data_IF_251946243295
#
_entry.id   IF_251946243295
#
_cell.length_a   1.000
_cell.length_b   1.000
_cell.length_c   1.000
_cell.angle_alpha   90.00
_cell.angle_beta   90.00
_cell.angle_gamma   90.00
#
_symmetry.space_group_name_H-M   'P 1'
#
loop_
_entity.id
_entity.type
_entity.pdbx_description
1 polymer ?
#
# COMPACT_ATOMS: atom_id res chain seq x y z
N UNK A 1 -24.25 29.71 -3.64
CA UNK A 1 -23.36 29.33 -2.55
C UNK A 1 -24.30 28.53 -1.74
N UNK A 2 -23.18 27.42 -1.65
CA UNK A 2 -24.40 25.95 -0.75
C UNK A 2 -22.86 25.14 -0.97
N UNK A 3 -22.26 25.51 0.64
CA UNK A 3 -21.38 24.40 0.81
C UNK A 3 -21.94 23.85 1.91
N UNK A 4 -21.89 22.50 1.90
CA UNK A 4 -22.91 21.40 2.57
C UNK A 4 -21.96 20.86 3.59
N UNK A 5 -22.68 21.35 4.94
CA UNK A 5 -22.00 20.64 6.09
C UNK A 5 -21.44 19.35 6.20
N UNK A 6 -19.39 19.39 5.78
CA UNK A 6 -18.79 18.77 5.98
C UNK A 6 -18.83 18.25 7.76
N UNK A 7 -19.68 17.06 8.21
CA UNK A 7 -19.61 16.88 10.05
C UNK A 7 -18.25 16.71 10.18
N UNK A 8 -17.87 17.27 11.42
CA UNK A 8 -15.94 17.16 11.80
C UNK A 8 -16.94 15.89 12.53
N UNK A 9 -16.22 14.52 12.56
CA UNK A 9 -16.79 13.51 13.12
C UNK A 9 -15.55 12.99 13.99
N UNK A 10 -16.17 12.81 15.08
CA UNK A 10 -14.64 12.44 16.50
C UNK A 10 -13.16 11.55 15.49
N UNK A 11 -12.27 12.42 15.51
CA UNK A 11 -10.76 11.49 15.31
C UNK A 11 -10.50 10.33 16.14
N UNK A 12 -10.94 10.92 17.97
CA UNK A 12 -11.11 10.37 19.04
C UNK A 12 -11.42 8.83 18.92
N UNK A 13 -12.57 8.35 18.01
CA UNK A 13 -12.84 6.69 17.54
C UNK A 13 -11.69 6.22 17.17
N UNK A 14 -11.39 6.58 16.30
CA UNK A 14 -10.54 6.27 15.15
C UNK A 14 -9.41 5.79 15.77
N UNK A 15 -8.86 6.81 16.29
CA UNK A 15 -7.45 6.37 17.33
C UNK A 15 -7.70 5.84 18.37
N UNK A 16 -8.47 4.72 18.78
CA UNK A 16 -8.74 3.90 19.71
C UNK A 16 -8.89 2.72 19.40
N UNK A 17 -9.48 2.42 17.91
CA UNK A 17 -9.36 0.98 17.81
C UNK A 17 -8.29 0.69 16.94
N UNK A 18 -7.59 1.90 15.99
CA UNK A 18 -5.93 1.47 15.14
C UNK A 18 -5.05 1.18 16.68
N UNK A 19 -5.36 2.11 18.04
CA UNK A 19 -4.42 1.66 19.44
C UNK A 19 -4.28 0.32 19.80
N UNK A 20 -5.51 -0.65 20.13
CA UNK A 20 -5.44 -2.04 20.14
C UNK A 20 -5.52 -2.71 19.88
N UNK A 21 -5.27 -2.61 18.42
CA UNK A 21 -4.79 -4.05 17.27
C UNK A 21 -3.24 -3.64 17.19
N UNK A 22 -2.59 -2.46 16.78
CA UNK A 22 -0.85 -2.09 16.60
C UNK A 22 -0.36 -2.39 17.97
N UNK A 23 -0.33 -2.60 18.98
CA UNK A 23 0.20 -2.68 20.74
C UNK A 23 0.81 -3.58 21.32
N UNK A 24 1.38 -4.70 20.42
CA UNK A 24 1.78 -6.11 20.78
C UNK A 24 3.14 -6.28 20.38
N UNK A 25 3.92 -5.15 19.73
CA UNK A 25 5.30 -5.35 19.31
C UNK A 25 6.24 -4.12 19.61
N UNK A 26 6.69 -4.06 20.27
CA UNK A 26 7.82 -2.69 20.51
C UNK A 26 9.03 -3.55 21.05
N UNK A 27 10.34 -3.85 19.74
CA UNK A 27 11.24 -4.05 20.30
C UNK A 27 11.89 -2.73 19.60
N UNK A 28 12.43 -1.84 20.40
CA UNK A 28 12.88 -0.67 19.46
C UNK A 28 14.35 -0.85 18.95
N UNK A 29 14.15 -1.39 18.10
CA UNK A 29 15.11 -1.31 16.81
C UNK A 29 15.70 -0.15 16.45
N UNK A 30 16.51 0.26 16.93
CA UNK A 30 17.29 1.54 15.79
C UNK A 30 17.60 1.26 14.25
N UNK A 31 16.49 0.92 13.63
CA UNK A 31 16.90 0.91 11.81
C UNK A 31 17.66 1.97 11.80
N UNK A 32 18.32 1.96 11.26
CA UNK A 32 19.42 2.68 10.08
C UNK A 32 19.02 2.89 8.93
N UNK A 33 19.14 4.07 8.48
CA UNK A 33 19.09 4.10 6.55
C UNK A 33 19.78 3.31 5.98
N UNK A 34 18.96 3.43 4.81
CA UNK A 34 20.31 1.72 4.30
C UNK A 34 20.75 0.81 4.62
N UNK A 35 19.91 -0.41 3.89
CA UNK A 35 20.99 -1.74 4.36
C UNK A 35 22.06 -1.74 4.23
N UNK A 36 22.60 -2.29 5.50
CA UNK A 36 24.30 -2.70 5.14
C UNK A 36 25.59 -2.82 3.78
N UNK A 37 23.66 -4.03 3.01
CA UNK A 37 24.68 -3.84 1.82
C UNK A 37 24.65 -2.74 0.62
N UNK A 38 23.47 -1.52 0.95
CA UNK A 38 24.08 -0.25 0.00
C UNK A 38 25.05 0.18 -0.34
N UNK A 39 25.90 0.35 -1.67
CA UNK A 39 27.42 0.79 -2.17
C UNK A 39 26.73 1.98 -2.68
N UNK A 40 25.84 2.34 -3.14
CA UNK A 40 25.61 3.39 -4.14
C UNK A 40 25.95 4.82 -2.79
N UNK A 41 26.73 5.80 -3.81
CA UNK A 41 27.12 6.80 -3.33
C UNK A 41 26.19 7.93 -3.83
N UNK A 42 25.15 7.89 -4.00
CA UNK A 42 23.79 8.77 -4.19
C UNK A 42 22.37 8.51 -3.21
N UNK A 43 22.93 7.20 -2.81
CA UNK A 43 21.92 6.64 -1.58
C UNK A 43 22.26 7.72 -0.41
N UNK A 44 21.21 7.70 0.17
CA UNK A 44 21.60 8.01 1.47
C UNK A 44 22.05 7.44 2.81
N UNK A 45 23.01 7.58 3.30
CA UNK A 45 24.17 7.45 4.28
C UNK A 45 23.75 6.51 5.25
N UNK A 46 24.42 5.17 5.61
CA UNK A 46 24.06 4.17 6.37
C UNK A 46 23.93 4.89 8.11
N UNK A 47 22.70 4.82 8.73
CA UNK A 47 22.74 5.34 10.45
C UNK A 47 21.74 6.45 9.98
N UNK A 48 21.05 7.12 9.04
CA UNK A 48 20.20 8.18 8.81
C UNK A 48 18.83 7.41 9.58
N UNK A 49 18.20 8.30 10.61
CA UNK A 49 17.03 7.61 11.11
C UNK A 49 15.80 7.53 10.25
N UNK A 50 15.26 6.45 10.26
CA UNK A 50 14.07 5.64 9.48
C UNK A 50 12.66 6.91 9.62
N UNK A 51 12.62 7.48 10.75
CA UNK A 51 11.87 8.88 10.62
C UNK A 51 11.82 9.92 9.63
N UNK A 52 13.26 10.10 9.54
CA UNK A 52 13.82 10.95 8.62
C UNK A 52 13.31 10.67 7.15
N UNK A 53 12.96 9.58 6.78
CA UNK A 53 12.92 9.17 5.38
C UNK A 53 11.81 9.27 4.74
N UNK A 54 10.49 10.04 5.35
CA UNK A 54 9.52 9.56 5.46
C UNK A 54 9.25 10.12 3.65
N UNK A 55 8.51 8.91 2.84
CA UNK A 55 8.17 9.51 1.30
C UNK A 55 9.47 9.26 0.21
N UNK A 56 10.64 8.49 0.96
CA UNK A 56 11.75 8.50 0.23
C UNK A 56 11.44 7.45 -0.52
N UNK A 57 12.36 6.94 -2.19
CA UNK A 57 12.61 5.75 -2.65
C UNK A 57 13.04 4.67 -2.27
N UNK A 58 12.81 3.40 -2.08
CA UNK A 58 13.35 2.58 -1.62
C UNK A 58 14.13 1.54 -2.98
N UNK A 59 15.12 0.96 -3.03
CA UNK A 59 15.53 0.47 -4.46
C UNK A 59 16.41 -0.67 -4.14
N UNK A 60 16.57 -1.21 -4.96
CA UNK A 60 18.13 -2.60 -4.68
C UNK A 60 18.85 -2.43 -3.37
N UNK A 61 18.95 -3.57 -3.12
CA UNK A 61 20.48 -4.12 -1.92
C UNK A 61 19.95 -2.99 -0.84
N UNK A 62 18.61 -2.25 -0.72
CA UNK A 62 18.03 -1.72 0.75
C UNK A 62 18.61 -0.15 0.78
N UNK A 63 18.95 0.13 -0.85
CA UNK A 63 19.57 1.62 -0.44
C UNK A 63 17.64 2.42 -0.70
N UNK A 64 18.16 3.49 -0.05
CA UNK A 64 17.30 4.73 -0.38
C UNK A 64 17.48 6.45 -0.76
N UNK A 65 16.89 6.57 -1.41
CA UNK A 65 16.96 7.39 -2.34
C UNK A 65 16.04 9.02 -1.92
N UNK A 66 16.48 10.17 -2.01
CA UNK A 66 15.69 11.58 -1.97
C UNK A 66 15.02 11.86 -2.94
N UNK A 67 13.76 11.79 -3.08
CA UNK A 67 12.91 12.01 -3.88
C UNK A 67 12.69 13.04 -4.84
N UNK A 68 13.22 13.90 -3.79
CA UNK A 68 13.84 15.59 -4.24
C UNK A 68 14.83 15.66 -5.34
N UNK A 69 15.27 14.87 -5.55
CA UNK A 69 16.74 15.05 -6.09
C UNK A 69 16.45 13.64 -7.15
N UNK A 70 15.99 12.33 -7.55
CA UNK A 70 15.30 11.23 -7.73
C UNK A 70 13.95 10.87 -8.49
N UNK A 71 13.99 10.62 -9.50
CA UNK A 71 12.90 10.41 -9.74
C UNK A 71 12.76 8.86 -9.62
N UNK A 72 11.52 7.76 -9.58
CA UNK A 72 11.33 6.30 -9.56
C UNK A 72 12.33 5.73 -10.65
N UNK A 73 12.31 6.51 -11.94
CA UNK A 73 13.07 5.57 -12.88
C UNK A 73 14.29 6.31 -13.14
N UNK A 74 15.17 6.58 -11.99
CA UNK A 74 16.23 6.80 -11.99
C UNK A 74 16.76 5.63 -10.48
N UNK A 75 16.00 4.82 -9.63
CA UNK A 75 16.39 4.02 -8.20
C UNK A 75 16.84 2.83 -8.95
N UNK A 76 17.48 2.03 -9.17
CA UNK A 76 17.64 0.36 -8.97
C UNK A 76 17.02 -0.40 -8.60
N UNK A 77 16.11 -1.22 -8.98
CA UNK A 77 14.73 -2.33 -8.90
C UNK A 77 15.19 -3.07 -8.22
N UNK A 78 14.49 -3.42 -7.20
CA UNK A 78 14.38 -5.13 -6.58
C UNK A 78 13.63 -5.51 -7.30
N UNK A 79 14.17 -6.75 -7.57
CA UNK A 79 14.37 -8.43 -8.52
C UNK A 79 14.59 -7.79 -9.91
N UNK A 80 15.52 -7.34 -10.23
CA UNK A 80 16.34 -7.11 -11.46
C UNK A 80 15.93 -8.14 -12.53
N UNK A 81 16.34 -9.41 -12.08
CA UNK A 81 15.67 -11.04 -12.69
C UNK A 81 14.25 -10.98 -13.77
N UNK A 82 13.40 -10.12 -12.61
CA UNK A 82 11.94 -10.01 -13.20
C UNK A 82 11.54 -8.77 -13.67
N UNK A 83 12.52 -7.75 -14.58
CA UNK A 83 13.09 -6.06 -15.25
C UNK A 83 12.86 -7.18 -16.35
N UNK A 84 11.35 -6.34 -17.00
CA UNK A 84 11.18 -6.86 -18.35
C UNK A 84 11.29 -5.11 -19.00
N UNK A 85 11.82 -4.91 -20.37
CA UNK A 85 12.06 -4.43 -21.14
C UNK A 85 10.92 -3.98 -21.53
N UNK A 86 10.54 -2.08 -21.08
CA UNK A 86 9.36 -1.62 -21.13
C UNK A 86 8.24 -1.34 -20.18
N UNK A 87 8.41 -2.23 -19.32
CA UNK A 87 7.70 -2.39 -18.14
C UNK A 87 8.42 -1.93 -17.25
N UNK A 88 7.49 -0.91 -16.88
CA UNK A 88 7.80 -0.44 -15.26
C UNK A 88 7.73 -0.98 -14.10
N UNK A 89 8.55 -0.67 -13.50
CA UNK A 89 8.50 -1.72 -11.88
C UNK A 89 7.11 -1.02 -11.17
N UNK A 90 6.56 -2.21 -10.37
CA UNK A 90 5.47 -1.38 -9.34
C UNK A 90 5.67 -0.96 -8.46
N UNK A 91 5.16 0.26 -8.33
CA UNK A 91 5.54 0.71 -6.75
C UNK A 91 5.10 0.41 -5.53
N UNK A 92 5.72 -0.12 -4.34
CA UNK A 92 4.80 0.02 -3.36
C UNK A 92 5.36 0.55 -2.21
N UNK A 93 4.16 0.97 -1.43
CA UNK A 93 4.21 1.82 -0.74
C UNK A 93 4.09 0.59 1.16
N UNK A 94 4.94 0.83 1.73
CA UNK A 94 4.89 -0.41 2.84
C UNK A 94 4.05 0.04 4.01
N UNK A 95 3.55 -0.91 4.81
CA UNK A 95 2.54 -0.55 6.12
C UNK A 95 3.50 -0.05 7.12
N UNK A 96 2.73 0.34 8.22
CA UNK A 96 3.32 1.63 9.66
C UNK A 96 4.07 0.35 10.33
N UNK A 97 4.55 1.24 10.60
CA UNK A 97 6.26 0.79 12.00
C UNK A 97 6.82 -0.30 11.42
N UNK A 98 6.88 -0.29 10.03
CA UNK A 98 7.75 -0.92 9.49
C UNK A 98 9.39 -0.14 9.06
N UNK A 99 10.23 -0.75 9.80
CA UNK A 99 12.03 -0.14 9.86
C UNK A 99 11.89 -0.80 8.12
N UNK A 100 13.17 0.37 7.77
CA UNK A 100 13.27 0.16 6.60
C UNK A 100 14.10 -1.40 5.86
N UNK A 101 14.54 -1.87 6.58
CA UNK A 101 15.36 -3.64 6.23
C UNK A 101 14.10 -4.46 6.33
N UNK A 102 12.75 -4.15 6.99
CA UNK A 102 11.56 -4.68 7.03
C UNK A 102 10.89 -4.86 5.86
N UNK A 103 10.70 -3.28 5.36
CA UNK A 103 10.35 -3.05 3.93
C UNK A 103 11.03 -3.35 2.96
N UNK A 104 12.52 -3.42 3.05
CA UNK A 104 13.06 -4.30 1.82
C UNK A 104 12.74 -5.62 1.52
N UNK A 105 12.83 -6.41 2.97
CA UNK A 105 13.10 -7.68 2.87
C UNK A 105 11.45 -7.91 2.34
N UNK A 106 10.14 -7.04 2.54
CA UNK A 106 8.68 -7.64 2.26
C UNK A 106 8.61 -6.73 0.88
N UNK A 107 9.57 -5.48 -0.22
CA UNK A 107 9.43 -5.66 -1.58
C UNK A 107 9.78 -6.62 -2.16
N UNK A 108 10.88 -7.44 -1.62
CA UNK A 108 12.14 -8.58 -2.37
C UNK A 108 10.81 -9.73 -2.82
N UNK A 109 9.99 -10.40 -1.34
CA UNK A 109 9.29 -11.37 -1.12
C UNK A 109 7.96 -10.85 -2.43
N UNK A 110 7.48 -9.37 -1.94
CA UNK A 110 6.36 -9.28 -3.29
C UNK A 110 6.91 -9.52 -4.72
N UNK A 111 8.49 -8.46 -4.75
CA UNK A 111 9.06 -9.01 -6.22
C UNK A 111 8.89 -10.61 -6.68
N UNK A 112 9.28 -11.28 -6.43
CA UNK A 112 9.31 -12.85 -6.19
C UNK A 112 8.14 -13.35 -6.69
N UNK A 113 7.32 -13.40 -5.80
CA UNK A 113 5.76 -13.55 -5.85
C UNK A 113 4.98 -13.51 -6.94
N UNK A 114 5.33 -11.93 -7.29
CA UNK A 114 4.34 -11.32 -8.35
C UNK A 114 4.90 -11.39 -9.91
N UNK A 115 6.65 -11.75 -9.75
CA UNK A 115 7.59 -12.49 -10.86
C UNK A 115 7.21 -10.84 -11.08
N UNK A 116 7.86 -9.78 -10.70
CA UNK A 116 7.78 -8.21 -11.34
C UNK A 116 8.73 -7.67 -10.73
N UNK A 117 9.74 -6.61 -10.91
CA UNK A 117 10.30 -5.78 -10.42
C UNK A 117 9.95 -4.69 -10.11
N UNK A 118 10.44 -4.47 -9.02
CA UNK A 118 9.38 -3.60 -7.77
C UNK A 118 10.08 -2.18 -7.09
N UNK A 119 9.69 -0.99 -6.68
CA UNK A 119 10.59 -0.02 -6.23
C UNK A 119 9.68 0.38 -5.00
N UNK A 120 9.77 0.94 -4.01
CA UNK A 120 9.46 1.32 -3.04
C UNK A 120 8.49 3.21 -3.10
N UNK A 121 8.16 3.38 -2.01
CA UNK A 121 8.00 4.15 -1.18
C UNK A 121 7.63 4.10 -0.11
N UNK A 122 8.98 4.62 0.45
CA UNK A 122 9.16 4.10 2.66
C UNK A 122 7.42 5.34 3.03
N UNK A 123 7.16 4.57 3.74
CA UNK A 123 6.13 5.12 4.99
C UNK A 123 7.19 5.09 5.98
N UNK A 124 7.73 5.77 6.63
CA UNK A 124 8.57 6.02 7.47
C UNK A 124 7.99 5.08 8.89
N UNK A 125 8.94 4.33 9.53
CA UNK A 125 8.42 3.80 10.74
C UNK A 125 8.70 5.39 11.48
N UNK A 126 8.02 5.23 12.54
CA UNK A 126 7.96 6.81 14.12
C UNK A 126 7.06 6.09 14.70
N UNK A 127 7.80 5.75 16.03
CA UNK A 127 6.32 5.14 17.13
C UNK A 127 4.92 5.72 17.21
N UNK A 128 4.66 5.04 17.61
CA UNK A 128 2.76 4.82 17.83
C UNK A 128 2.23 6.61 17.22
N UNK A 129 2.46 7.42 18.15
CA UNK A 129 2.29 9.02 18.14
C UNK A 129 2.81 9.44 16.83
N UNK A 130 3.76 8.86 15.99
CA UNK A 130 3.91 9.70 14.59
C UNK A 130 2.94 8.71 13.43
N UNK A 131 2.49 7.35 13.88
CA UNK A 131 1.61 6.93 13.41
C UNK A 131 0.05 7.56 13.46
N UNK A 132 0.17 7.88 14.29
CA UNK A 132 -1.66 8.36 14.97
C UNK A 132 -1.61 9.73 13.78
N UNK A 133 -0.46 10.69 14.25
CA UNK A 133 -0.03 12.03 13.28
C UNK A 133 -0.58 11.65 12.19
N UNK A 134 0.10 11.06 11.46
CA UNK A 134 0.12 10.66 9.92
C UNK A 134 -1.65 10.23 9.59
N UNK A 135 -2.65 9.83 10.24
CA UNK A 135 -3.99 9.88 10.17
C UNK A 135 -4.35 11.37 9.66
N UNK A 136 -4.21 12.25 10.54
CA UNK A 136 -4.28 13.80 9.99
C UNK A 136 -3.69 14.65 9.59
N UNK A 137 -2.41 14.23 9.29
CA UNK A 137 -1.23 15.19 8.90
C UNK A 137 -1.41 14.71 7.16
N UNK A 138 -2.00 16.28 6.62
CA UNK A 138 -2.14 16.54 5.45
C UNK A 138 -1.18 17.06 4.42
N UNK A 139 0.00 17.22 4.42
CA UNK A 139 1.65 17.06 4.05
C UNK A 139 2.55 16.04 4.60
N UNK A 140 1.86 14.77 4.33
CA UNK A 140 2.56 13.70 5.04
C UNK A 140 3.64 13.28 3.57
N UNK A 141 5.05 13.33 3.81
CA UNK A 141 5.71 13.70 2.76
C UNK A 141 6.15 12.39 1.35
N UNK A 142 5.26 11.11 2.39
CA UNK A 142 5.06 9.60 1.53
C UNK A 142 3.87 10.00 0.29
N UNK A 143 2.83 10.95 1.08
CA UNK A 143 1.54 10.94 0.27
C UNK A 143 1.82 11.78 -0.98
N UNK A 144 2.81 12.50 -0.45
CA UNK A 144 3.72 13.64 -1.98
C UNK A 144 4.11 13.02 -2.60
N UNK A 145 5.10 11.94 -2.23
CA UNK A 145 6.13 11.61 -3.50
C UNK A 145 4.39 10.52 -4.43
N UNK A 146 4.38 10.16 -3.39
CA UNK A 146 2.99 9.17 -4.39
C UNK A 146 1.91 10.17 -5.53
N UNK A 147 2.10 11.16 -4.82
CA UNK A 147 1.09 12.23 -6.00
C UNK A 147 1.78 12.73 -6.98
N UNK A 148 3.39 12.93 -6.57
CA UNK A 148 4.58 13.63 -7.36
C UNK A 148 4.92 12.26 -8.59
N UNK A 149 4.55 11.14 -8.23
CA UNK A 149 5.27 9.77 -9.12
C UNK A 149 4.16 9.83 -9.85
N UNK A 150 3.17 9.77 -9.84
CA UNK A 150 1.84 9.49 -10.08
C UNK A 150 1.08 10.27 -10.99
N UNK A 151 1.12 11.65 -10.95
CA UNK A 151 1.56 12.63 -11.67
C UNK A 151 2.30 12.73 -13.01
N UNK A 152 3.61 12.63 -12.80
CA UNK A 152 4.39 12.42 -13.59
C UNK A 152 4.02 11.37 -14.59
N UNK A 153 3.82 10.09 -14.20
CA UNK A 153 3.64 8.71 -14.94
C UNK A 153 2.54 9.15 -16.09
N UNK A 154 1.16 9.36 -15.25
CA UNK A 154 -0.27 9.37 -16.16
C UNK A 154 0.18 11.00 -17.09
N UNK A 155 0.80 11.81 -17.23
CA UNK A 155 0.69 13.41 -17.75
C UNK A 155 1.41 13.00 -18.99
N UNK A 156 2.70 11.95 -19.16
CA UNK A 156 3.36 11.42 -20.35
C UNK A 156 2.49 9.90 -20.42
N UNK A 157 1.32 9.48 -20.11
CA UNK A 157 0.51 8.40 -20.66
C UNK A 157 0.99 7.42 -20.59
N UNK A 158 2.02 7.39 -19.41
CA UNK A 158 2.18 6.23 -19.12
C UNK A 158 1.14 5.52 -17.83
N UNK A 159 1.52 4.04 -17.89
CA UNK A 159 0.71 3.73 -16.74
C UNK A 159 1.27 3.47 -15.42
N UNK A 160 0.67 3.66 -14.28
CA UNK A 160 1.34 3.53 -12.75
C UNK A 160 1.05 2.32 -12.76
N UNK A 161 1.54 1.36 -11.92
CA UNK A 161 1.06 0.36 -10.72
C UNK A 161 1.18 0.20 -9.56
N UNK A 162 0.35 0.71 -8.85
CA UNK A 162 0.57 0.96 -7.31
C UNK A 162 0.36 -0.18 -6.48
N UNK A 163 0.96 -0.55 -5.25
CA UNK A 163 0.75 -1.41 -4.05
C UNK A 163 0.72 -0.78 -2.85
N UNK A 164 -0.20 -1.46 -2.03
CA UNK A 164 0.15 -0.70 -0.43
C UNK A 164 -0.49 -1.67 0.11
N UNK A 165 0.28 -1.50 1.50
CA UNK A 165 0.26 -2.81 2.60
C UNK A 165 -0.05 -1.87 3.89
N UNK A 166 -0.80 -2.63 4.66
CA UNK A 166 -1.84 -2.19 5.89
C UNK A 166 -1.60 -0.39 6.04
N UNK A 167 -1.08 -0.29 6.85
CA UNK A 167 -1.04 1.51 7.21
C UNK A 167 -1.19 2.36 5.99
N UNK A 168 -0.28 2.01 4.97
CA UNK A 168 0.52 2.67 3.53
C UNK A 168 -0.81 3.08 3.17
N UNK A 169 -2.18 2.11 2.50
CA UNK A 169 -3.15 2.46 2.37
C UNK A 169 -3.56 4.08 2.51
N UNK A 170 -3.81 4.36 3.84
CA UNK A 170 -4.10 5.99 4.43
C UNK A 170 -2.79 6.53 3.38
N UNK A 171 -1.84 6.24 3.04
CA UNK A 171 -0.74 7.59 2.41
C UNK A 171 -1.17 7.16 0.91
N UNK A 172 -1.34 6.17 0.44
CA UNK A 172 -1.95 5.74 -0.95
C UNK A 172 -2.98 6.89 -1.17
N UNK A 173 -3.97 6.67 -0.47
CA UNK A 173 -5.56 7.36 -0.67
C UNK A 173 -5.54 8.62 -0.35
N UNK A 174 -4.49 9.34 0.68
CA UNK A 174 -3.97 10.75 0.97
C UNK A 174 -3.30 11.03 -0.73
N UNK A 175 -2.44 10.59 -0.89
CA UNK A 175 -1.42 10.82 -2.70
C UNK A 175 -2.18 11.30 -3.47
N UNK A 176 -3.16 10.03 -3.57
CA UNK A 176 -4.34 10.30 -4.98
C UNK A 176 -5.17 11.07 -4.77
N UNK A 177 -5.85 11.82 -3.60
CA UNK A 177 -6.63 12.80 -3.54
C UNK A 177 -6.34 14.11 -3.48
N UNK A 178 -4.64 14.19 -2.95
CA UNK A 178 -3.99 15.37 -3.84
C UNK A 178 -3.79 15.41 -5.38
N UNK A 179 -3.35 14.33 -5.49
CA UNK A 179 -3.58 14.19 -7.31
C UNK A 179 -4.71 15.10 -7.56
N UNK A 180 -5.73 14.04 -7.38
CA UNK A 180 -7.25 14.29 -8.14
C UNK A 180 -7.42 15.65 -7.87
N UNK A 181 -7.19 16.48 -6.60
CA UNK A 181 -7.28 18.06 -6.47
C UNK A 181 -6.54 18.60 -7.39
N UNK A 182 -4.85 18.23 -7.21
CA UNK A 182 -4.29 19.28 -8.44
C UNK A 182 -4.79 19.43 -9.40
N UNK A 183 -5.34 17.87 -10.33
CA UNK A 183 -5.54 17.58 -11.88
C UNK A 183 -6.81 18.69 -11.96
N UNK A 184 -7.71 18.57 -11.12
CA UNK A 184 -8.38 19.11 -10.94
C UNK A 184 -8.88 21.39 -11.09
N UNK A 185 -7.23 21.39 -10.31
CA UNK A 185 -7.41 22.78 -10.43
C UNK A 185 -6.40 22.87 -11.98
N UNK A 186 -5.59 22.07 -12.33
CA UNK A 186 -4.70 22.28 -13.42
C UNK A 186 -5.06 22.06 -14.67
N UNK A 187 -6.40 21.27 -14.76
CA UNK A 187 -7.46 21.12 -16.28
C UNK A 187 -8.97 21.52 -15.63
N UNK A 188 -9.20 22.31 -15.42
CA UNK A 188 -10.80 22.87 -14.80
C UNK A 188 -11.39 22.09 -15.46
N UNK A 189 -11.74 22.90 -16.82
CA UNK A 189 -12.99 22.90 -17.80
C UNK A 189 -12.53 21.13 -18.62
N UNK A 190 -11.95 20.55 -18.08
CA UNK A 190 -11.54 19.14 -19.33
C UNK A 190 -11.53 17.89 -18.33
N UNK A 191 -12.90 17.64 -18.08
CA UNK A 191 -13.36 16.61 -16.94
C UNK A 191 -12.96 15.45 -17.56
N UNK A 192 -13.49 14.93 -19.01
CA UNK A 192 -13.35 13.91 -19.89
C UNK A 192 -11.84 13.35 -19.71
N UNK A 193 -10.69 14.15 -20.12
CA UNK A 193 -9.39 14.27 -19.67
C UNK A 193 -8.82 14.17 -18.44
N UNK A 194 -9.37 14.53 -17.25
CA UNK A 194 -8.41 14.32 -16.23
C UNK A 194 -9.14 12.68 -15.93
N UNK A 195 -10.81 12.04 -16.18
CA UNK A 195 -10.93 11.26 -16.18
C UNK A 195 -9.91 10.33 -16.69
N UNK A 196 -9.50 10.28 -17.56
CA UNK A 196 -8.73 9.05 -19.17
C UNK A 196 -7.00 9.23 -17.99
N UNK A 197 -6.82 10.32 -17.74
CA UNK A 197 -5.12 10.67 -17.31
C UNK A 197 -5.41 9.63 -15.50
N UNK A 198 -6.44 9.76 -15.04
CA UNK A 198 -6.95 9.20 -13.67
C UNK A 198 -6.68 7.72 -13.87
N UNK A 199 -7.64 6.88 -15.38
CA UNK A 199 -7.66 6.03 -15.52
C UNK A 199 -5.96 4.58 -15.77
N UNK A 200 -4.96 5.28 -15.79
CA UNK A 200 -3.99 4.92 -16.16
C UNK A 200 -3.07 4.72 -14.87
N UNK A 201 -4.04 4.62 -13.66
CA UNK A 201 -3.19 4.69 -12.28
C UNK A 201 -4.11 3.21 -12.01
N UNK A 202 -3.69 2.23 -11.97
CA UNK A 202 -3.58 0.21 -11.37
C UNK A 202 -3.55 0.79 -10.04
N UNK A 203 -4.39 0.25 -8.93
CA UNK A 203 -3.76 0.37 -7.73
C UNK A 203 -4.70 -1.29 -7.14
N UNK A 204 -3.49 -1.90 -6.11
CA UNK A 204 -3.41 -3.16 -5.46
C UNK A 204 -3.49 -2.47 -4.26
N UNK A 205 -4.33 -3.06 -3.37
CA UNK A 205 -4.24 -2.92 -1.58
C UNK A 205 -4.22 -4.42 -1.20
N UNK A 206 -3.40 -4.61 -0.30
CA UNK A 206 -3.76 -5.46 0.77
C UNK A 206 -3.43 -5.48 2.12
N UNK A 207 -4.77 -5.54 2.66
CA UNK A 207 -5.34 -5.48 4.12
C UNK A 207 -5.32 -3.92 4.50
N UNK A 208 -5.09 -3.00 3.99
CA UNK A 208 -4.72 -1.67 3.75
C UNK A 208 -5.93 -0.72 4.86
N UNK A 209 -5.76 -0.08 5.82
CA UNK A 209 -6.28 1.06 6.17
C UNK A 209 -6.87 1.87 5.53
N UNK A 210 -7.60 2.79 5.10
CA UNK A 210 -7.98 3.57 4.02
C UNK A 210 -9.37 3.28 4.18
N UNK A 211 -10.53 4.88 4.22
CA UNK A 211 -11.66 4.82 4.19
C UNK A 211 -12.26 5.31 2.90
N UNK A 212 -11.12 6.39 2.44
CA UNK A 212 -11.80 6.87 1.19
C UNK A 212 -10.42 7.19 0.28
N UNK A 213 -10.85 6.02 -1.08
CA UNK A 213 -10.27 6.17 -2.40
C UNK A 213 -10.86 7.12 -3.44
N UNK A 214 -10.06 7.68 -3.76
CA UNK A 214 -10.51 8.82 -5.18
C UNK A 214 -11.29 8.08 -6.37
N UNK A 215 -12.42 8.64 -6.84
CA UNK A 215 -12.63 7.86 -8.14
C UNK A 215 -11.61 8.45 -9.18
N UNK A 216 -11.50 7.66 -10.36
CA UNK A 216 -10.96 7.75 -11.65
C UNK A 216 -9.65 6.17 -11.78
N UNK A 217 -9.05 6.02 -10.65
CA UNK A 217 -8.16 5.09 -10.77
C UNK A 217 -8.89 3.67 -10.85
N UNK A 218 -8.28 2.51 -10.98
CA UNK A 218 -8.55 1.17 -11.14
C UNK A 218 -8.20 0.24 -10.30
N UNK A 219 -9.22 0.30 -9.13
CA UNK A 219 -8.86 -0.75 -8.01
C UNK A 219 -9.06 -1.75 -7.67
N UNK A 220 -8.19 -3.30 -7.07
CA UNK A 220 -8.43 -3.91 -6.68
C UNK A 220 -7.80 -4.29 -5.29
N UNK A 221 -8.76 -4.62 -4.12
CA UNK A 221 -8.38 -4.88 -2.87
C UNK A 221 -8.38 -5.90 -2.14
N UNK A 222 -7.41 -6.57 -1.69
CA UNK A 222 -7.29 -7.57 -1.24
C UNK A 222 -7.74 -7.80 0.07
N UNK A 223 -8.65 -8.34 0.65
CA UNK A 223 -9.12 -7.85 1.89
C UNK A 223 -9.26 -9.33 2.86
N UNK A 224 -9.06 -10.01 3.93
CA UNK A 224 -9.57 -10.93 4.61
C UNK A 224 -10.12 -10.20 5.03
N UNK A 225 -11.72 -11.08 5.03
CA UNK A 225 -12.76 -10.75 5.81
C UNK A 225 -12.46 -10.77 7.86
N UNK A 226 -11.87 -11.42 8.34
CA UNK A 226 -11.17 -11.67 9.50
C UNK A 226 -10.04 -10.80 10.04
N UNK A 227 -10.07 -10.08 9.15
CA UNK A 227 -9.18 -8.65 9.71
C UNK A 227 -9.27 -7.37 10.01
N UNK A 228 -9.80 -6.65 11.37
CA UNK A 228 -10.34 -5.99 12.02
C UNK A 228 -9.76 -4.71 11.61
N UNK A 229 -8.43 -4.12 11.12
CA UNK A 229 -7.76 -3.09 9.87
C UNK A 229 -9.06 -2.74 9.24
N UNK A 230 -9.07 -3.90 8.20
CA UNK A 230 -10.19 -3.69 7.35
C UNK A 230 -11.17 -3.28 7.41
N UNK A 231 -11.79 -4.20 8.02
CA UNK A 231 -13.51 -4.26 8.64
C UNK A 231 -13.66 -2.99 9.62
N UNK A 232 -12.87 -2.12 9.54
CA UNK A 232 -13.04 -0.79 10.71
C UNK A 232 -12.75 0.54 9.74
N UNK A 233 -11.75 -0.05 9.40
CA UNK A 233 -11.03 1.42 8.93
C UNK A 233 -10.33 1.17 7.28
N UNK A 234 -10.81 0.07 7.03
CA UNK A 234 -10.47 0.10 5.17
C UNK A 234 -11.79 0.33 4.57
N UNK A 235 -11.46 -1.03 3.53
CA UNK A 235 -12.66 -0.78 2.11
C UNK A 235 -13.53 -2.03 2.90
N UNK A 236 -13.95 -2.46 3.98
CA UNK A 236 -15.02 -3.63 4.28
C UNK A 236 -15.87 -2.48 5.30
N UNK A 237 -15.77 -1.64 5.44
CA UNK A 237 -16.46 -0.74 6.61
C UNK A 237 -17.10 -0.14 5.79
N UNK A 238 -18.53 0.31 6.62
CA UNK A 238 -19.87 0.60 6.05
C UNK A 238 -19.69 2.18 5.45
N UNK A 239 -18.40 2.87 6.33
CA UNK A 239 -18.11 4.13 5.88
C UNK A 239 -17.24 4.33 4.32
N UNK A 240 -16.75 2.99 4.38
CA UNK A 240 -15.60 3.29 2.87
C UNK A 240 -16.04 3.53 1.26
N UNK A 241 -15.43 4.21 0.81
CA UNK A 241 -15.47 4.70 -0.54
C UNK A 241 -14.27 3.86 -1.24
N UNK A 242 -14.27 2.80 -1.67
CA UNK A 242 -13.50 2.09 -1.92
C UNK A 242 -12.76 2.75 -3.62
N UNK A 243 -13.31 3.86 -4.21
CA UNK A 243 -13.53 4.19 -5.46
C UNK A 243 -14.27 3.36 -6.44
N UNK A 244 -14.96 4.27 -7.36
CA UNK A 244 -16.10 4.03 -8.33
C UNK A 244 -15.21 2.95 -9.37
N UNK A 245 -15.82 1.37 -9.38
CA UNK A 245 -15.38 0.40 -10.13
C UNK A 245 -14.57 -0.61 -9.14
N UNK A 246 -14.11 -0.29 -8.02
CA UNK A 246 -13.23 -1.57 -7.69
C UNK A 246 -13.73 -2.78 -7.38
N UNK A 247 -12.71 -3.50 -7.12
CA UNK A 247 -12.69 -4.56 -6.94
C UNK A 247 -12.61 -5.23 -5.81
N UNK A 248 -13.67 -5.72 -4.77
CA UNK A 248 -13.03 -5.99 -3.31
C UNK A 248 -12.63 -7.25 -3.01
N UNK A 249 -11.68 -7.94 -3.12
CA UNK A 249 -11.68 -9.54 -3.48
C UNK A 249 -11.09 -10.17 -1.70
N UNK A 250 -12.21 -10.40 -1.50
CA UNK A 250 -12.37 -11.22 -0.04
C UNK A 250 -11.98 -11.70 0.21
N UNK A 251 -10.95 -12.75 1.10
CA UNK A 251 -10.91 -13.89 1.19
C UNK A 251 -10.97 -14.43 3.02
N UNK A 252 -10.69 -15.80 3.01
CA UNK A 252 -10.81 -15.80 4.61
C UNK A 252 -9.59 -16.95 5.43
N UNK A 253 -8.76 -16.48 6.17
CA UNK A 253 -7.27 -16.91 6.56
C UNK A 253 -7.00 -16.44 8.18
N UNK A 254 -5.92 -17.30 8.90
CA UNK A 254 -5.75 -16.72 9.99
C UNK A 254 -4.53 -18.09 9.88
N UNK A 255 -3.08 -17.46 9.77
CA UNK A 255 -2.10 -18.02 9.89
C UNK A 255 -1.10 -17.67 11.08
N UNK A 256 -1.07 -18.29 12.10
CA UNK A 256 -0.10 -17.63 13.48
C UNK A 256 1.23 -17.83 12.93
N UNK A 257 1.98 -18.31 11.69
CA UNK A 257 3.21 -18.24 11.35
C UNK A 257 3.45 -17.05 10.80
N UNK A 258 2.09 -16.42 10.81
CA UNK A 258 2.21 -15.33 10.02
C UNK A 258 2.37 -13.58 10.56
N UNK A 259 3.58 -13.49 11.45
CA UNK A 259 3.44 -11.98 12.15
C UNK A 259 3.80 -11.23 11.45
N UNK A 260 2.70 -9.80 11.35
CA UNK A 260 3.27 -9.03 10.85
C UNK A 260 3.56 -9.12 8.93
N UNK A 261 2.98 -10.60 8.29
CA UNK A 261 3.36 -10.63 6.96
C UNK A 261 4.06 -11.59 7.00
N UNK A 262 5.69 -11.74 7.64
CA UNK A 262 6.53 -12.11 7.35
C UNK A 262 7.14 -13.62 7.08
N UNK A 263 5.52 -13.88 6.86
CA UNK A 263 5.69 -15.76 6.19
C UNK A 263 6.98 -15.61 4.58
N UNK A 264 7.70 -16.57 4.82
CA UNK A 264 8.33 -17.01 3.40
C UNK A 264 6.98 -17.59 2.68
N UNK A 265 7.43 -17.20 1.34
CA UNK A 265 6.20 -17.76 0.46
C UNK A 265 6.57 -19.18 0.32
N UNK A 266 7.05 -20.04 0.53
CA UNK A 266 7.63 -21.50 0.93
C UNK A 266 6.97 -22.30 1.90
N UNK A 267 6.47 -21.29 2.82
CA UNK A 267 5.84 -21.42 4.35
C UNK A 267 3.77 -20.82 4.15
N UNK A 268 3.93 -20.86 2.74
CA UNK A 268 2.40 -20.32 2.60
C UNK A 268 1.82 -21.50 1.83
N UNK A 269 0.48 -21.98 2.56
CA UNK A 269 -0.54 -21.40 3.56
C UNK A 269 0.00 -20.93 4.75
N UNK A 270 1.30 -21.87 5.55
CA UNK A 270 1.30 -22.24 6.24
C UNK A 270 1.20 -23.72 7.01
N UNK A 271 2.00 -24.16 8.03
CA UNK A 271 1.41 -25.17 8.86
C UNK A 271 0.26 -24.90 9.76
N UNK A 272 0.43 -23.43 10.30
CA UNK A 272 -0.45 -23.07 11.31
C UNK A 272 -1.54 -22.45 10.82
N UNK A 273 -1.97 -22.39 9.54
CA UNK A 273 -3.12 -21.82 8.41
C UNK A 273 -4.07 -22.63 8.81
N UNK A 274 -5.06 -21.16 9.81
CA UNK A 274 -6.70 -21.89 9.51
C UNK A 274 -7.52 -21.23 7.69
N UNK A 275 -7.71 -22.16 6.89
CA UNK A 275 -8.52 -21.89 5.74
C UNK A 275 -9.95 -21.28 6.09
N UNK A 276 -10.37 -22.39 7.23
CA UNK A 276 -12.06 -22.32 7.58
C UNK A 276 -12.26 -20.92 7.31
N UNK A 277 -13.55 -20.82 7.35
CA UNK A 277 -14.70 -19.76 7.62
C UNK A 277 -14.58 -19.47 9.13
N UNK A 278 -14.28 -18.25 9.75
CA UNK A 278 -14.49 -17.86 11.08
C UNK A 278 -15.17 -16.37 11.23
N UNK A 279 -15.24 -16.11 12.25
CA UNK A 279 -15.04 -14.68 13.18
C UNK A 279 -13.99 -13.47 13.05
N UNK A 280 -14.30 -12.33 13.28
CA UNK A 280 -13.44 -11.49 13.42
C UNK A 280 -12.48 -11.76 14.04
N UNK A 281 -11.13 -11.59 13.68
CA UNK A 281 -9.99 -12.14 14.57
C UNK A 281 -9.38 -10.52 14.91
N UNK A 282 -8.81 -10.62 16.09
CA UNK A 282 -8.16 -9.34 16.78
C UNK A 282 -6.23 -9.38 16.19
N UNK A 283 -6.17 -10.63 15.71
CA UNK A 283 -5.18 -11.20 15.78
C UNK A 283 -4.13 -10.74 14.50
N UNK A 284 -2.66 -10.25 15.17
CA UNK A 284 -1.81 -9.67 13.33
C UNK A 284 -1.77 -11.28 12.85
N UNK A 285 -2.10 -12.33 13.10
CA UNK A 285 -2.39 -13.59 12.30
C UNK A 285 -3.54 -13.23 11.52
N UNK A 286 -3.94 -12.72 11.27
CA UNK A 286 -5.19 -12.32 10.68
C UNK A 286 -4.91 -10.83 9.52
N UNK A 287 -4.17 -10.81 9.71
CA UNK A 287 -3.86 -8.66 8.81
C UNK A 287 -4.15 -10.15 7.36
N UNK A 288 -4.47 -9.20 6.75
CA UNK A 288 -4.56 -9.41 4.95
C UNK A 288 -2.93 -9.86 4.34
N UNK A 289 -2.19 -8.70 4.68
CA UNK A 289 -0.68 -8.87 4.57
C UNK A 289 -0.21 -9.88 4.45
N UNK A 290 -0.36 -11.04 5.12
CA UNK A 290 0.14 -12.45 5.56
C UNK A 290 -0.26 -12.97 4.04
N UNK A 291 -1.57 -12.72 3.33
CA UNK A 291 -2.01 -13.71 2.52
C UNK A 291 -1.81 -13.33 0.79
N UNK A 292 -2.02 -11.52 1.03
CA UNK A 292 -1.83 -11.00 -0.57
C UNK A 292 -0.32 -11.22 -0.72
N UNK A 293 0.60 -10.99 0.12
CA UNK A 293 2.09 -10.56 -0.12
C UNK A 293 2.54 -12.29 -0.84
N UNK A 294 1.35 -13.11 -0.14
CA UNK A 294 2.21 -14.86 -0.53
C UNK A 294 1.30 -15.44 -1.71
N UNK A 295 0.21 -14.75 -2.17
CA UNK A 295 -0.43 -15.71 -2.80
C UNK A 295 -0.72 -14.99 -4.69
N UNK A 296 -0.10 -13.83 -4.85
CA UNK A 296 0.37 -12.71 -6.17
C UNK A 296 -0.87 -12.63 -6.72
N UNK A 297 -2.15 -12.76 -6.82
CA UNK A 297 -3.70 -12.93 -7.88
C UNK A 297 -2.92 -11.81 -8.54
N UNK A 298 -3.21 -12.56 -9.70
CA UNK A 298 -3.31 -11.58 -11.15
C UNK A 298 -4.01 -10.08 -11.18
N UNK A 299 -3.68 -8.67 -10.55
CA UNK A 299 -4.29 -7.95 -11.02
C UNK A 299 -5.72 -7.97 -12.08
N UNK A 300 -5.09 -7.94 -13.75
CA UNK A 300 -5.49 -7.96 -14.70
C UNK A 300 -7.24 -9.17 -14.10
N UNK A 301 -7.07 -10.14 -13.39
CA UNK A 301 -7.94 -11.40 -13.77
C UNK A 301 -9.07 -10.64 -12.63
N UNK A 302 -8.89 -10.15 -11.62
CA UNK A 302 -9.56 -8.92 -10.76
C UNK A 302 -10.61 -8.08 -11.25
N UNK A 303 -9.66 -7.80 -12.16
CA UNK A 303 -10.52 -6.34 -13.22
C UNK A 303 -11.46 -6.67 -13.76
N UNK A 304 -11.57 -7.88 -14.04
CA UNK A 304 -12.52 -8.98 -14.82
C UNK A 304 -14.27 -8.56 -14.25
N UNK A 305 -13.84 -8.22 -12.95
CA UNK A 305 -15.44 -8.30 -12.12
C UNK A 305 -15.46 -6.72 -12.01
N UNK A 306 -14.99 -5.90 -12.40
CA UNK A 306 -14.61 -4.43 -12.23
C UNK A 306 -16.68 -3.65 -12.86
N UNK A 307 -17.56 -3.18 -11.64
CA UNK A 307 -18.65 -2.93 -12.31
C UNK A 307 -18.39 -1.53 -12.85
N UNK A 308 -19.46 -1.16 -13.69
CA UNK A 308 -19.50 0.41 -14.15
C UNK A 308 -19.83 1.48 -13.09
N UNK A 309 -20.30 0.79 -11.97
CA UNK A 309 -21.06 2.36 -11.35
C UNK A 309 -20.83 1.46 -9.96
N UNK A 310 -20.59 1.87 -8.55
CA UNK A 310 -20.10 0.96 -7.26
C UNK A 310 -18.66 0.50 -7.11
N UNK A 311 -18.94 -1.34 -6.80
CA UNK A 311 -17.97 -1.28 -6.34
C UNK A 311 -18.58 -2.87 -6.58
N UNK A 312 -17.87 -3.99 -6.93
CA UNK A 312 -18.23 -5.16 -6.33
C UNK A 312 -17.07 -6.15 -5.25
N UNK A 313 -17.96 -7.08 -4.83
CA UNK A 313 -17.30 -8.00 -3.91
C UNK A 313 -17.24 -9.34 -4.49
N UNK A 314 -15.58 -9.59 -4.36
CA UNK A 314 -15.26 -11.00 -4.78
C UNK A 314 -14.79 -11.64 -4.11
N UNK A 315 -15.74 -13.27 -4.02
CA UNK A 315 -14.66 -13.88 -2.76
C UNK A 315 -13.50 -14.78 -3.72
N UNK A 316 -12.65 -15.10 -3.00
CA UNK A 316 -11.11 -15.87 -3.30
C UNK A 316 -10.85 -16.38 -2.72
N UNK A 317 -10.78 -17.62 -3.68
CA UNK A 317 -10.64 -19.19 -3.02
C UNK A 317 -8.97 -19.00 -2.61
N UNK A 318 -8.47 -19.23 -1.40
CA UNK A 318 -7.24 -19.43 -1.18
C UNK A 318 -7.03 -21.02 -1.22
N UNK A 319 -6.34 -21.01 -2.55
CA UNK A 319 -5.88 -22.40 -3.01
C UNK A 319 -4.29 -22.63 -2.26
N UNK A 320 -3.70 -23.72 -2.22
CA UNK A 320 -2.30 -24.23 -2.10
C UNK A 320 -1.64 -23.80 -3.01
N UNK A 321 -0.45 -22.95 -3.07
CA UNK A 321 0.61 -22.58 -4.13
C UNK A 321 1.38 -24.04 -4.58
N UNK A 322 1.03 -24.42 -5.65
CA UNK A 322 1.99 -25.45 -6.01
C UNK A 322 2.58 -24.39 -7.02
N UNK A 323 4.16 -24.40 -6.79
CA UNK A 323 4.93 -23.76 -7.77
C UNK A 323 4.97 -24.33 -8.83
#
# INVERSE_FOLDING_TARGET
MLFSNVKRYDVVTISAVLFVSFVLSTISSISNASAPTCEDPFAEAVGVPDSSLDGYFLGANGCIYDPELFSSSDIPVIGVEYDVEGVRPVIIVNGALSPVDAAFLRLRSISTVKQRSVIGIYNAAGGIDNELRKLVDVNNKASQSIQREAMERILNKEVIEIQALSGGGIILARGLRQLVSELGVRFLFRRSFRKNLLSLIHVETGGTAGLYFPNGPRYVHYTNTRDIVVTKTGVLSPLAHPGRGAVIATFDYVNEDCVDGGALLDEYPGVNADLNPGGLSLSPSAHSVCVYAATGYPYAEMRKYAPRVGYAIVPLELKEFTP
#
